data_IF_063860337471
#
_entry.id   IF_063860337471
#
_cell.length_a   1.000
_cell.length_b   1.000
_cell.length_c   1.000
_cell.angle_alpha   90.00
_cell.angle_beta   90.00
_cell.angle_gamma   90.00
#
_symmetry.space_group_name_H-M   'P 1'
#
loop_
_entity.id
_entity.type
_entity.pdbx_description
1 polymer ?
#
# COMPACT_ATOMS: atom_id res chain seq x y z
N UNK A 1 0.19 17.60 3.27
CA UNK A 1 -1.00 16.96 4.11
C UNK A 1 -0.79 15.52 4.41
N UNK A 2 -1.11 15.61 5.56
CA UNK A 2 -1.12 14.10 6.26
C UNK A 2 -2.83 12.97 6.38
N UNK A 3 -3.08 11.88 5.53
CA UNK A 3 -3.71 10.75 5.68
C UNK A 3 -3.58 10.21 6.23
N UNK A 4 -4.05 9.58 7.90
CA UNK A 4 -4.27 8.46 8.26
C UNK A 4 -4.97 7.50 7.95
N UNK A 5 -4.66 6.59 7.61
CA UNK A 5 -5.50 5.14 7.28
C UNK A 5 -5.69 4.33 8.48
N UNK A 6 -7.21 4.36 9.08
CA UNK A 6 -7.27 3.15 10.06
C UNK A 6 -7.53 1.95 9.85
N UNK A 7 -7.18 0.86 9.73
CA UNK A 7 -7.86 -0.59 9.65
C UNK A 7 -8.70 -0.92 11.05
N UNK A 8 -9.06 -0.02 12.07
CA UNK A 8 -9.89 -0.63 13.24
C UNK A 8 -9.07 -1.98 13.87
N UNK A 9 -9.57 -2.81 14.16
CA UNK A 9 -9.32 -4.06 15.10
C UNK A 9 -9.65 -4.58 14.12
N UNK A 10 -7.98 -5.24 13.81
CA UNK A 10 -7.78 -6.86 12.93
C UNK A 10 -8.20 -7.67 13.74
N UNK A 11 -8.99 -8.83 13.68
CA UNK A 11 -9.79 -9.58 14.41
C UNK A 11 -8.56 -10.63 14.72
N UNK A 12 -8.10 -11.46 16.00
CA UNK A 12 -6.92 -12.27 15.92
C UNK A 12 -8.03 -13.38 15.16
N UNK A 13 -6.91 -13.85 13.44
CA UNK A 13 -7.23 -15.08 12.76
C UNK A 13 -6.94 -16.06 13.47
N UNK A 14 -7.59 -17.51 13.51
CA UNK A 14 -6.69 -18.66 13.90
C UNK A 14 -5.82 -18.54 13.20
N UNK A 15 -4.66 -19.40 13.47
CA UNK A 15 -3.55 -19.83 12.80
C UNK A 15 -3.70 -20.97 11.93
N UNK A 16 -3.76 -20.34 10.61
CA UNK A 16 -4.30 -21.24 9.22
C UNK A 16 -2.42 -21.73 9.48
N UNK A 17 -2.79 -23.01 9.28
CA UNK A 17 -1.43 -24.08 9.11
C UNK A 17 -1.58 -24.24 7.67
N UNK A 18 -0.15 -23.88 7.48
CA UNK A 18 0.24 -23.71 6.10
C UNK A 18 1.73 -24.98 6.23
N UNK A 19 2.16 -25.56 5.02
CA UNK A 19 3.24 -26.22 4.78
C UNK A 19 4.83 -25.66 4.00
N UNK A 20 5.53 -25.74 4.48
CA UNK A 20 6.80 -25.38 3.96
C UNK A 20 7.26 -25.13 2.62
N UNK A 21 6.25 -25.74 1.54
CA UNK A 21 5.90 -25.27 0.09
C UNK A 21 4.87 -24.52 -0.68
N UNK A 22 3.82 -23.99 0.81
CA UNK A 22 3.08 -23.03 0.04
C UNK A 22 3.10 -21.96 0.54
N UNK A 23 4.65 -21.46 0.78
CA UNK A 23 4.75 -20.08 1.53
C UNK A 23 5.60 -19.53 0.98
N UNK A 24 4.60 -19.02 -0.15
CA UNK A 24 4.79 -17.95 -1.26
C UNK A 24 3.86 -16.73 -1.09
N UNK A 25 3.82 -15.57 0.03
CA UNK A 25 3.13 -14.29 -0.16
C UNK A 25 1.76 -14.84 -0.08
N UNK A 26 1.08 -14.98 1.12
CA UNK A 26 -0.63 -15.16 0.88
C UNK A 26 -1.47 -14.44 0.33
N UNK A 27 -2.09 -14.51 -0.56
CA UNK A 27 -1.98 -13.48 -1.96
C UNK A 27 -3.68 -12.79 -1.65
N UNK A 28 -4.34 -12.74 -0.52
CA UNK A 28 -5.35 -12.02 -0.39
C UNK A 28 -5.23 -11.71 1.04
N UNK A 29 -5.42 -9.94 0.95
CA UNK A 29 -5.42 -9.42 2.16
C UNK A 29 -5.74 -9.57 3.12
N UNK A 30 -5.62 -9.54 4.44
CA UNK A 30 -6.80 -9.87 5.73
C UNK A 30 -7.73 -8.48 5.87
N UNK A 31 -7.37 -7.61 5.73
CA UNK A 31 -8.55 -6.29 5.47
C UNK A 31 -7.65 -5.27 4.26
N UNK A 32 -8.41 -4.45 3.41
CA UNK A 32 -8.32 -3.83 2.49
C UNK A 32 -8.78 -1.96 2.95
N UNK A 33 -8.15 -0.89 2.67
CA UNK A 33 -8.80 0.30 2.74
C UNK A 33 -8.58 1.38 1.43
N UNK A 34 -9.10 1.52 0.92
CA UNK A 34 -9.18 2.68 -0.22
C UNK A 34 -8.70 3.89 0.41
N UNK A 35 -7.50 4.29 -0.66
CA UNK A 35 -7.06 5.83 -0.52
C UNK A 35 -7.27 6.67 -1.84
N UNK A 36 -7.61 8.01 -1.76
CA UNK A 36 -7.83 8.66 -2.75
C UNK A 36 -7.01 9.56 -2.49
N UNK A 37 -6.10 10.64 -3.83
CA UNK A 37 -5.47 11.91 -3.35
C UNK A 37 -5.74 12.31 -4.59
N UNK A 38 -6.56 13.57 -3.85
CA UNK A 38 -6.55 14.69 -4.71
C UNK A 38 -5.76 15.50 -5.03
N UNK A 39 -5.43 16.13 -6.48
CA UNK A 39 -4.42 17.03 -6.96
C UNK A 39 -5.44 17.69 -7.79
N UNK A 40 -4.77 19.04 -7.07
CA UNK A 40 -5.50 19.96 -7.70
C UNK A 40 -4.41 21.53 -7.80
N UNK A 41 -4.72 22.58 -8.92
CA UNK A 41 -3.83 23.65 -9.91
C UNK A 41 -2.82 22.48 -10.64
N UNK A 42 -3.49 21.55 -11.22
CA UNK A 42 -2.59 21.14 -12.36
C UNK A 42 -2.77 21.74 -13.44
N UNK A 43 -1.78 22.44 -14.31
CA UNK A 43 -1.60 23.48 -15.73
C UNK A 43 -2.16 22.48 -16.42
N UNK A 44 -2.99 23.15 -17.47
CA UNK A 44 -4.03 22.88 -18.74
C UNK A 44 -2.84 21.93 -19.82
N UNK A 45 -1.27 22.16 -19.72
CA UNK A 45 -0.56 21.62 -20.37
C UNK A 45 -0.13 20.30 -20.04
N UNK A 46 -0.43 19.75 -18.82
CA UNK A 46 -0.09 18.37 -18.19
C UNK A 46 -1.61 17.87 -18.12
N UNK A 47 -1.18 16.13 -18.85
CA UNK A 47 -2.47 15.46 -19.28
C UNK A 47 -2.41 13.72 -18.20
N UNK A 48 -0.94 13.96 -17.58
CA UNK A 48 -1.16 13.08 -16.70
C UNK A 48 -0.77 13.35 -14.97
N UNK A 49 -0.88 12.67 -13.91
CA UNK A 49 -0.48 13.10 -12.61
C UNK A 49 -0.35 11.47 -11.88
N UNK A 50 1.18 11.96 -11.27
CA UNK A 50 1.31 10.35 -10.38
C UNK A 50 2.29 11.28 -9.07
N UNK A 51 2.03 10.44 -8.01
CA UNK A 51 2.81 10.51 -6.91
C UNK A 51 3.92 9.19 -6.83
N UNK A 52 5.09 10.02 -6.48
CA UNK A 52 6.04 9.05 -6.01
C UNK A 52 5.97 8.40 -4.42
N UNK A 53 5.99 7.49 -4.42
CA UNK A 53 5.63 6.25 -2.95
C UNK A 53 6.92 6.06 -2.44
N UNK A 54 7.29 6.24 -1.64
CA UNK A 54 8.20 6.44 -0.63
C UNK A 54 7.72 5.81 0.25
N UNK A 55 8.38 3.91 1.37
CA UNK A 55 8.41 3.80 2.66
C UNK A 55 9.48 3.05 2.88
N UNK A 56 9.43 2.42 3.76
CA UNK A 56 10.47 1.45 4.51
C UNK A 56 10.19 0.00 3.73
N UNK A 57 10.90 -0.38 2.62
CA UNK A 57 10.36 -2.36 2.54
C UNK A 57 10.33 -3.05 3.81
N UNK A 58 9.47 -4.13 3.72
CA UNK A 58 9.47 -4.97 4.46
C UNK A 58 10.91 -5.98 4.57
N UNK A 59 11.15 -6.27 2.73
CA UNK A 59 12.79 -6.98 2.64
C UNK A 59 12.88 -6.50 1.34
N UNK A 60 14.31 -5.69 1.24
CA UNK A 60 14.82 -5.06 -0.39
C UNK A 60 14.99 -6.23 -1.06
N UNK A 61 14.90 -7.32 -1.17
CA UNK A 61 15.42 -8.65 -2.39
C UNK A 61 14.36 -9.22 -2.31
N UNK A 62 13.33 -9.71 -1.34
CA UNK A 62 12.15 -10.49 -1.32
C UNK A 62 11.05 -10.26 -1.89
N UNK A 63 10.24 -8.62 -1.01
CA UNK A 63 9.26 -7.98 -0.84
C UNK A 63 9.44 -6.35 -0.77
N UNK A 64 10.13 -6.00 -1.75
CA UNK A 64 10.88 -4.62 -2.10
C UNK A 64 9.16 -3.51 -2.14
N UNK A 65 8.11 -4.08 -2.86
CA UNK A 65 6.69 -3.49 -2.68
C UNK A 65 6.06 -3.63 -1.57
N UNK A 66 6.20 -4.37 -0.20
CA UNK A 66 5.65 -4.23 0.67
C UNK A 66 6.56 -3.28 2.04
N UNK A 67 5.37 -2.95 2.68
CA UNK A 67 5.86 -1.64 3.11
C UNK A 67 5.97 -2.65 4.85
N UNK A 68 6.94 -2.37 5.69
CA UNK A 68 7.89 -3.28 6.91
C UNK A 68 6.62 -2.22 7.98
N UNK A 69 6.54 -3.68 8.87
CA UNK A 69 5.26 -3.07 10.13
C UNK A 69 6.43 -2.30 11.14
N UNK A 70 6.10 -1.58 11.44
CA UNK A 70 6.84 -0.91 12.40
C UNK A 70 5.91 -0.54 13.87
N UNK A 71 5.04 -1.14 14.10
CA UNK A 71 4.25 -1.49 14.96
C UNK A 71 5.04 -3.18 15.90
N UNK A 72 3.58 -3.19 17.04
CA UNK A 72 4.75 -4.53 17.64
C UNK A 72 4.06 -6.21 17.53
N UNK A 73 3.09 -5.87 16.30
CA UNK A 73 2.46 -7.06 15.63
C UNK A 73 3.38 -7.85 15.06
N UNK A 74 3.10 -8.84 14.82
CA UNK A 74 4.46 -10.18 14.04
C UNK A 74 3.40 -10.27 13.18
N UNK A 75 4.38 -10.89 12.22
CA UNK A 75 3.72 -11.37 11.07
C UNK A 75 2.80 -11.39 10.01
N UNK A 76 3.02 -9.21 9.73
CA UNK A 76 1.73 -8.82 9.20
C UNK A 76 2.60 -7.79 8.25
N UNK A 77 1.99 -7.42 7.05
CA UNK A 77 3.07 -6.49 6.27
C UNK A 77 1.83 -5.99 5.64
N UNK A 78 2.02 -4.42 5.58
CA UNK A 78 1.35 -3.71 4.17
C UNK A 78 2.02 -3.45 2.93
N UNK A 79 0.78 -3.32 1.87
CA UNK A 79 1.00 -2.72 0.63
C UNK A 79 0.31 -1.80 -0.15
N UNK A 80 0.64 -0.98 -0.74
CA UNK A 80 -0.22 -0.23 -1.31
C UNK A 80 -0.27 -0.91 -2.83
N UNK A 81 -1.50 -0.82 -3.23
CA UNK A 81 -1.70 -0.81 -4.98
C UNK A 81 -2.34 0.40 -5.52
N UNK A 82 -2.30 -0.29 -6.84
CA UNK A 82 -2.69 1.23 -7.60
C UNK A 82 -4.05 0.71 -8.10
N UNK A 83 -4.95 1.22 -9.09
CA UNK A 83 -6.51 1.25 -9.44
C UNK A 83 -6.54 -0.02 -9.85
N UNK A 84 -5.22 -0.50 -10.57
CA UNK A 84 -5.23 -1.88 -10.92
C UNK A 84 -5.26 -3.17 -10.30
N UNK A 85 -5.00 -3.06 -9.27
CA UNK A 85 -4.67 -3.90 -7.91
C UNK A 85 -3.17 -3.96 -7.80
N UNK A 86 -2.35 -3.55 -8.63
CA UNK A 86 -0.61 -3.42 -8.88
C UNK A 86 -0.12 -3.53 -7.65
N UNK A 87 0.64 -3.91 -6.82
CA UNK A 87 1.56 -3.49 -5.96
C UNK A 87 2.43 -2.37 -6.22
N UNK A 88 2.50 -1.24 -5.51
CA UNK A 88 3.65 -0.39 -5.72
C UNK A 88 5.06 -0.31 -5.03
N UNK A 89 6.07 -0.25 -5.78
CA UNK A 89 7.20 -0.39 -4.81
C UNK A 89 7.62 1.08 -4.34
N UNK A 90 8.43 1.31 -3.22
CA UNK A 90 9.20 2.28 -2.49
C UNK A 90 10.22 3.11 -4.02
N UNK A 91 9.75 4.26 -4.05
CA UNK A 91 10.94 5.28 -5.22
C UNK A 91 9.87 4.77 -6.50
N UNK A 92 8.88 4.20 -6.72
CA UNK A 92 8.09 4.49 -8.19
C UNK A 92 6.57 5.21 -7.73
N UNK A 93 6.15 5.15 -9.14
CA UNK A 93 5.11 6.41 -9.46
C UNK A 93 3.35 5.20 -8.77
N UNK A 94 2.90 6.11 -8.00
CA UNK A 94 1.27 5.80 -8.07
C UNK A 94 0.54 6.43 -9.41
N UNK A 95 0.18 6.10 -10.15
CA UNK A 95 -0.70 6.80 -11.39
C UNK A 95 -1.52 7.18 -11.27
N UNK A 96 -2.62 8.28 -11.81
CA UNK A 96 -3.89 8.50 -12.02
C UNK A 96 -4.33 6.96 -13.07
N UNK A 97 -5.46 6.56 -12.45
CA UNK A 97 -6.44 5.75 -13.24
C UNK A 97 -6.08 5.82 -14.68
N UNK A 98 -6.36 4.89 -16.05
CA UNK A 98 -6.15 5.54 -17.37
C UNK A 98 -7.15 6.38 -17.78
N UNK A 99 -8.74 6.11 -16.83
CA UNK A 99 -10.13 6.83 -17.09
C UNK A 99 -9.86 7.72 -16.45
N UNK A 100 -8.94 8.26 -15.89
CA UNK A 100 -8.84 9.46 -15.01
C UNK A 100 -8.43 10.20 -16.10
N UNK A 101 -9.23 11.91 -16.27
CA UNK A 101 -9.10 12.90 -16.85
C UNK A 101 -8.53 14.29 -15.77
N UNK A 102 -7.65 14.56 -16.32
CA UNK A 102 -7.67 16.40 -15.45
C UNK A 102 -8.56 17.21 -15.98
N UNK A 103 -9.41 17.82 -15.12
CA UNK A 103 -11.02 18.49 -15.27
C UNK A 103 -10.55 19.67 -14.60
N UNK A 104 -10.49 21.11 -15.35
CA UNK A 104 -10.64 21.94 -14.27
C UNK A 104 -9.16 22.10 -13.35
N UNK A 105 -8.09 21.59 -14.03
CA UNK A 105 -7.18 21.44 -13.34
C UNK A 105 -7.04 20.65 -11.75
N UNK A 106 -7.64 19.62 -11.77
CA UNK A 106 -7.91 18.94 -10.90
C UNK A 106 -8.34 17.38 -11.18
N UNK A 107 -7.66 16.47 -10.55
CA UNK A 107 -7.85 14.82 -10.86
C UNK A 107 -8.04 14.23 -9.57
N UNK A 108 -7.73 13.01 -9.28
CA UNK A 108 -7.55 12.29 -8.27
C UNK A 108 -7.05 10.62 -8.63
N UNK A 109 -5.59 10.39 -7.67
CA UNK A 109 -5.00 9.39 -7.61
C UNK A 109 -6.35 8.27 -6.91
N UNK A 110 -5.93 7.06 -7.28
CA UNK A 110 -7.00 5.82 -6.35
C UNK A 110 -6.02 4.77 -6.26
N UNK A 111 -6.39 4.65 -5.21
CA UNK A 111 -5.59 3.16 -4.71
C UNK A 111 -6.19 2.42 -3.98
N UNK A 112 -5.64 1.46 -3.06
CA UNK A 112 -5.71 0.67 -2.11
C UNK A 112 -4.74 0.68 -1.32
N UNK A 113 -4.93 0.31 -0.01
CA UNK A 113 -3.60 -0.31 1.01
C UNK A 113 -4.10 -1.35 1.67
N UNK A 114 -3.18 -2.36 1.64
CA UNK A 114 -4.07 -3.84 1.89
C UNK A 114 -3.31 -3.98 3.55
N UNK A 115 -3.60 -4.87 4.21
CA UNK A 115 -2.35 -5.23 5.47
C UNK A 115 -2.91 -7.44 5.02
N UNK A 116 -1.51 -7.77 4.33
CA UNK A 116 -1.20 -9.11 4.08
C UNK A 116 -0.47 -9.55 5.45
N UNK A 117 -0.36 -11.11 5.50
CA UNK A 117 -0.55 -11.65 6.66
C UNK A 117 1.60 -12.50 5.47
N UNK A 118 2.41 -12.21 7.17
CA UNK A 118 3.85 -13.05 6.73
C UNK A 118 4.00 -14.18 6.78
N UNK A 119 3.56 -14.87 6.15
CA UNK A 119 3.48 -16.63 7.08
C UNK A 119 4.88 -17.31 7.08
N UNK A 120 5.59 -18.05 7.61
CA UNK A 120 7.29 -18.18 7.80
C UNK A 120 8.26 -17.80 8.73
N UNK A 121 7.53 -16.13 9.15
CA UNK A 121 8.75 -15.77 9.72
C UNK A 121 8.43 -15.89 10.84
N UNK A 122 7.36 -15.78 11.51
CA UNK A 122 7.18 -15.58 13.27
C UNK A 122 5.43 -15.87 12.98
N UNK A 123 4.76 -16.60 14.35
CA UNK A 123 3.82 -16.61 14.56
C UNK A 123 2.59 -15.23 14.22
N UNK A 124 1.71 -14.69 14.04
CA UNK A 124 0.95 -13.74 13.70
C UNK A 124 0.70 -13.57 15.16
N UNK A 125 1.27 -12.30 16.11
CA UNK A 125 0.93 -12.16 17.41
C UNK A 125 0.11 -11.23 17.31
N UNK A 126 -0.40 -10.71 18.99
CA UNK A 126 -1.12 -9.43 18.93
C UNK A 126 -0.26 -8.33 18.96
N UNK A 127 -0.78 -7.05 18.57
CA UNK A 127 -0.23 -6.50 18.47
C UNK A 127 -0.34 -4.85 17.93
N UNK A 128 0.57 -3.98 17.24
CA UNK A 128 0.06 -2.98 16.69
C UNK A 128 0.55 -3.17 15.36
N UNK A 129 -0.13 -2.56 14.72
CA UNK A 129 0.20 -2.85 13.11
C UNK A 129 0.48 -0.96 12.60
N UNK A 130 1.81 -0.84 11.91
CA UNK A 130 1.59 1.32 11.73
C UNK A 130 3.01 0.72 10.57
N UNK A 131 2.61 1.81 9.94
CA UNK A 131 3.33 1.99 8.52
C UNK A 131 3.40 3.40 8.59
N UNK A 132 4.68 4.15 7.59
CA UNK A 132 4.69 5.32 7.14
C UNK A 132 4.99 5.59 5.69
N UNK A 133 4.08 6.13 5.10
CA UNK A 133 4.58 6.27 3.49
C UNK A 133 4.44 8.12 3.31
N UNK A 134 5.62 8.39 2.58
CA UNK A 134 5.50 9.65 2.16
C UNK A 134 5.67 9.80 0.89
N UNK A 135 4.53 10.28 0.38
CA UNK A 135 4.32 11.19 -1.52
C UNK A 135 4.20 12.17 -1.45
N UNK A 136 5.52 12.18 -2.77
CA UNK A 136 5.96 13.32 -3.29
C UNK A 136 5.26 13.41 -4.93
N UNK A 137 5.14 14.68 -5.05
CA UNK A 137 4.40 15.19 -6.28
C UNK A 137 5.38 14.86 -7.34
N UNK A 138 5.41 13.58 -8.69
CA UNK A 138 5.81 14.03 -9.69
C UNK A 138 4.96 14.67 -11.09
N UNK A 139 5.94 15.51 -11.33
CA UNK A 139 5.63 15.85 -12.45
C UNK A 139 5.75 15.05 -13.75
N UNK A 140 4.70 14.30 -14.36
CA UNK A 140 4.78 13.35 -15.28
C UNK A 140 4.35 13.89 -16.60
#
# INVERSE_FOLDING_TARGET
MTQTIDFGTIPKIETWGGTDGEAVTVGVPVVSRKIHFDITGCPDTIKAAAVEVDFTPYSADKHPDWIKNAGSAQGLAMAITDAWGETVKSGHLLMMSPDAVITGGATTINGAVHVYRIAKIMDVSSGSLSGQVILTLGAV
#
